data_IF_697374787050
#
_entry.id   IF_697374787050
#
_cell.length_a   1.000
_cell.length_b   1.000
_cell.length_c   1.000
_cell.angle_alpha   90.00
_cell.angle_beta   90.00
_cell.angle_gamma   90.00
#
_symmetry.space_group_name_H-M   'P 1'
#
loop_
_entity.id
_entity.type
_entity.pdbx_description
1 polymer ?
#
# COMPACT_ATOMS: atom_id res chain seq x y z
N UNK A 1 1.00 -84.81 -31.67
CA UNK A 1 0.57 -85.90 -31.43
C UNK A 1 1.44 -87.10 -31.74
N UNK A 2 0.80 -87.94 -30.74
CA UNK A 2 1.15 -89.54 -30.67
C UNK A 2 0.30 -90.13 -32.05
N UNK A 3 1.16 -90.79 -33.09
CA UNK A 3 0.30 -91.44 -34.24
C UNK A 3 0.46 -92.71 -33.90
N UNK A 4 0.11 -92.86 -32.70
CA UNK A 4 -0.36 -94.63 -31.85
C UNK A 4 -1.94 -95.13 -32.22
N UNK A 5 -2.57 -94.35 -32.28
CA UNK A 5 -4.34 -94.22 -32.43
C UNK A 5 -4.71 -95.19 -33.84
N UNK A 6 -3.43 -94.90 -35.07
CA UNK A 6 -3.52 -95.76 -35.70
C UNK A 6 -3.01 -97.01 -35.90
N UNK A 7 -2.08 -96.86 -35.09
CA UNK A 7 -1.21 -98.46 -34.76
C UNK A 7 -2.15 -98.93 -34.41
N UNK A 8 -3.21 -98.96 -33.23
CA UNK A 8 -4.16 -99.45 -32.57
C UNK A 8 -5.21 -100.55 -33.63
N UNK A 9 -5.52 -100.05 -34.87
CA UNK A 9 -6.40 -100.13 -35.76
C UNK A 9 -5.90 -101.38 -36.21
N UNK A 10 -4.64 -101.26 -36.13
CA UNK A 10 -4.14 -102.46 -37.79
C UNK A 10 -3.08 -103.65 -36.43
N UNK A 11 -3.19 -103.67 -35.42
CA UNK A 11 -2.24 -104.68 -34.76
C UNK A 11 -3.18 -106.14 -34.82
N UNK A 12 -2.39 -107.28 -35.52
CA UNK A 12 -2.51 -108.50 -35.55
C UNK A 12 -1.84 -109.34 -34.72
N UNK A 13 -2.81 -110.06 -33.87
CA UNK A 13 -2.38 -110.86 -33.10
C UNK A 13 -1.88 -112.87 -33.69
N UNK A 14 -1.26 -113.40 -33.26
CA UNK A 14 -1.38 -114.62 -33.63
C UNK A 14 -1.54 -115.47 -33.28
N UNK A 15 -2.25 -116.65 -33.97
CA UNK A 15 -3.07 -117.32 -33.27
C UNK A 15 -2.51 -119.03 -32.84
N UNK A 16 -2.96 -119.28 -31.60
CA UNK A 16 -2.63 -120.00 -30.51
C UNK A 16 -3.90 -121.66 -30.23
N UNK A 17 -3.37 -122.45 -30.21
CA UNK A 17 -4.29 -123.73 -29.70
C UNK A 17 -4.96 -123.66 -28.35
N UNK A 18 -4.32 -122.72 -27.72
CA UNK A 18 -5.47 -121.85 -26.35
C UNK A 18 -4.36 -120.58 -26.40
N UNK A 19 -5.72 -119.98 -27.32
CA UNK A 19 -5.63 -118.50 -26.64
C UNK A 19 -7.00 -117.87 -26.32
N UNK A 20 -6.78 -116.05 -26.14
CA UNK A 20 -8.38 -115.64 -26.02
C UNK A 20 -9.16 -115.45 -27.07
N UNK A 21 -10.44 -115.36 -26.70
CA UNK A 21 -11.82 -115.31 -27.93
C UNK A 21 -11.55 -114.28 -28.80
N UNK A 22 -10.98 -114.09 -29.70
CA UNK A 22 -11.08 -113.19 -31.00
C UNK A 22 -12.11 -112.08 -30.71
N UNK A 23 -13.42 -112.35 -30.58
CA UNK A 23 -14.52 -111.36 -30.42
C UNK A 23 -14.18 -110.48 -29.68
N UNK A 24 -14.15 -110.91 -28.08
CA UNK A 24 -13.99 -110.17 -26.89
C UNK A 24 -12.73 -109.03 -26.78
N UNK A 25 -11.43 -109.85 -27.43
CA UNK A 25 -10.04 -109.10 -27.40
C UNK A 25 -10.64 -107.73 -28.72
N UNK A 26 -10.98 -107.92 -29.44
CA UNK A 26 -11.60 -106.75 -30.50
C UNK A 26 -12.59 -106.03 -29.98
N UNK A 27 -13.59 -106.64 -29.08
CA UNK A 27 -14.38 -105.68 -28.72
C UNK A 27 -13.58 -104.33 -27.46
N UNK A 28 -12.91 -105.88 -26.46
CA UNK A 28 -12.11 -104.88 -25.84
C UNK A 28 -10.90 -103.88 -26.73
N UNK A 29 -10.48 -104.03 -27.90
CA UNK A 29 -9.80 -102.97 -28.30
C UNK A 29 -10.45 -101.73 -28.97
N UNK A 30 -11.90 -102.29 -29.73
CA UNK A 30 -12.04 -101.04 -30.48
C UNK A 30 -12.90 -100.41 -29.21
N UNK A 31 -13.22 -100.67 -27.49
CA UNK A 31 -13.51 -100.02 -26.75
C UNK A 31 -12.47 -99.01 -26.02
N UNK A 32 -11.29 -99.35 -26.19
CA UNK A 32 -10.12 -99.06 -25.66
C UNK A 32 -9.56 -97.54 -26.74
N UNK A 33 -9.94 -97.64 -28.00
CA UNK A 33 -9.72 -97.09 -29.15
C UNK A 33 -10.62 -95.95 -29.18
N UNK A 34 -11.57 -96.01 -28.85
CA UNK A 34 -12.90 -95.13 -28.91
C UNK A 34 -12.60 -94.11 -27.27
N UNK A 35 -12.10 -94.86 -26.09
CA UNK A 35 -11.62 -94.00 -25.39
C UNK A 35 -10.38 -93.25 -24.85
N UNK A 36 -9.20 -93.82 -25.88
CA UNK A 36 -7.89 -93.27 -26.43
C UNK A 36 -8.42 -91.95 -27.52
N UNK A 37 -8.99 -91.91 -28.63
CA UNK A 37 -9.72 -91.10 -29.44
C UNK A 37 -10.44 -89.95 -27.91
N UNK A 38 -11.34 -90.27 -27.44
CA UNK A 38 -12.35 -88.93 -26.29
C UNK A 38 -11.19 -88.32 -25.67
N UNK A 39 -9.87 -89.04 -24.86
CA UNK A 39 -9.23 -88.02 -24.37
C UNK A 39 -8.26 -87.55 -25.34
N UNK A 40 -8.01 -87.93 -26.40
CA UNK A 40 -7.15 -87.15 -27.07
C UNK A 40 -7.70 -86.14 -27.53
N UNK A 41 -9.68 -86.02 -27.77
CA UNK A 41 -10.36 -84.86 -28.08
C UNK A 41 -10.31 -84.23 -26.91
N UNK A 42 -10.84 -84.78 -25.97
CA UNK A 42 -10.74 -83.88 -24.79
C UNK A 42 -9.11 -83.22 -24.12
N UNK A 43 -8.06 -83.42 -24.19
CA UNK A 43 -6.76 -83.02 -24.40
C UNK A 43 -6.61 -81.49 -25.64
N UNK A 44 -6.90 -81.67 -26.70
CA UNK A 44 -7.00 -80.87 -27.91
C UNK A 44 -7.96 -79.68 -27.20
N UNK A 45 -8.95 -79.97 -26.56
CA UNK A 45 -10.09 -78.90 -25.78
C UNK A 45 -9.52 -77.95 -25.21
N UNK A 46 -8.66 -78.92 -24.01
CA UNK A 46 -7.73 -78.08 -23.07
C UNK A 46 -6.66 -77.54 -23.44
N UNK A 47 -5.97 -77.74 -24.56
CA UNK A 47 -4.90 -77.22 -24.87
C UNK A 47 -5.54 -75.95 -25.83
N UNK A 48 -6.94 -76.04 -26.23
CA UNK A 48 -7.35 -74.53 -26.70
C UNK A 48 -7.80 -73.76 -26.14
N UNK A 49 -8.17 -74.44 -24.66
CA UNK A 49 -8.41 -72.85 -23.84
C UNK A 49 -7.45 -72.51 -22.83
N UNK A 50 -6.03 -73.64 -22.84
CA UNK A 50 -5.01 -72.73 -22.10
C UNK A 50 -4.39 -71.75 -23.19
N UNK A 51 -4.39 -71.61 -24.39
CA UNK A 51 -3.95 -71.09 -25.16
C UNK A 51 -5.10 -69.95 -25.01
N UNK A 52 -5.99 -69.95 -25.31
CA UNK A 52 -6.83 -68.74 -24.97
C UNK A 52 -6.90 -68.04 -23.66
N UNK A 53 -6.40 -68.83 -22.48
CA UNK A 53 -6.13 -68.06 -21.61
C UNK A 53 -4.76 -67.25 -21.05
N UNK A 54 -3.88 -67.35 -21.90
CA UNK A 54 -2.95 -67.50 -22.09
C UNK A 54 -2.56 -66.01 -22.77
N UNK A 55 -3.63 -66.00 -23.75
CA UNK A 55 -3.73 -64.66 -24.77
C UNK A 55 -4.74 -63.53 -24.01
N UNK A 56 -5.49 -64.18 -22.91
CA UNK A 56 -6.45 -63.75 -22.39
C UNK A 56 -4.95 -62.35 -21.13
N UNK A 57 -4.43 -63.53 -20.75
CA UNK A 57 -3.42 -62.71 -19.69
C UNK A 57 -2.71 -61.53 -20.26
N UNK A 58 -1.74 -62.48 -21.27
CA UNK A 58 -0.77 -61.21 -21.98
C UNK A 58 -1.93 -59.86 -22.59
N UNK A 59 -2.97 -60.27 -22.80
CA UNK A 59 -3.69 -59.16 -23.10
C UNK A 59 -4.28 -57.80 -21.69
N UNK A 60 -4.19 -58.88 -20.56
CA UNK A 60 -4.27 -57.95 -19.73
C UNK A 60 -3.19 -57.41 -19.02
N UNK A 61 -2.51 -58.13 -19.18
CA UNK A 61 -0.76 -57.54 -18.53
C UNK A 61 -0.52 -56.84 -19.42
N UNK A 62 -0.30 -56.47 -20.74
CA UNK A 62 -0.61 -55.40 -21.85
C UNK A 62 -0.91 -54.02 -21.26
N UNK A 63 -2.41 -54.17 -21.00
CA UNK A 63 -3.67 -52.95 -20.59
C UNK A 63 -3.17 -52.84 -19.53
N UNK A 64 -2.47 -53.19 -18.29
CA UNK A 64 -2.28 -53.06 -17.05
C UNK A 64 -1.23 -52.48 -16.91
N UNK A 65 -0.41 -51.96 -18.04
CA UNK A 65 0.98 -51.38 -18.09
C UNK A 65 0.49 -50.07 -19.16
N UNK A 66 -0.11 -50.57 -20.01
CA UNK A 66 -0.62 -49.19 -20.92
C UNK A 66 -1.61 -47.88 -19.78
N UNK A 67 -2.49 -48.72 -18.86
CA UNK A 67 -3.31 -47.93 -17.68
C UNK A 67 -2.56 -47.27 -16.97
N UNK A 68 -1.13 -48.10 -16.51
CA UNK A 68 -0.38 -47.40 -15.34
C UNK A 68 0.59 -46.14 -16.07
N UNK A 69 0.83 -46.00 -17.50
CA UNK A 69 1.75 -45.33 -18.43
C UNK A 69 0.67 -44.35 -18.75
N UNK A 70 -0.56 -44.49 -18.64
CA UNK A 70 -1.79 -43.38 -19.13
C UNK A 70 -2.17 -42.75 -17.52
N UNK A 71 -1.97 -43.33 -16.31
CA UNK A 71 -2.13 -43.09 -15.27
C UNK A 71 -0.92 -41.90 -14.81
N UNK A 72 0.36 -42.45 -15.03
CA UNK A 72 1.40 -41.44 -14.36
C UNK A 72 1.32 -40.45 -15.89
N UNK A 73 0.93 -40.44 -17.04
CA UNK A 73 1.29 -39.43 -17.87
C UNK A 73 0.10 -38.29 -17.10
N UNK A 74 -1.45 -38.50 -16.78
CA UNK A 74 -2.12 -37.85 -16.50
C UNK A 74 -1.87 -37.19 -14.95
N UNK A 75 -0.79 -38.04 -14.17
CA UNK A 75 -0.32 -37.37 -12.83
C UNK A 75 0.84 -36.23 -13.37
N UNK A 76 1.35 -36.48 -14.25
CA UNK A 76 2.58 -35.39 -14.69
C UNK A 76 2.16 -34.41 -15.09
N UNK A 77 0.95 -34.63 -16.04
CA UNK A 77 0.48 -33.52 -16.70
C UNK A 77 -0.20 -32.58 -15.84
N UNK A 78 -1.21 -33.40 -15.25
CA UNK A 78 -1.74 -32.39 -13.93
C UNK A 78 -0.79 -31.76 -12.54
N UNK A 79 0.19 -32.45 -12.55
CA UNK A 79 1.44 -31.51 -11.79
C UNK A 79 2.09 -30.43 -12.49
N UNK A 80 2.02 -30.29 -13.79
CA UNK A 80 2.50 -29.34 -14.55
C UNK A 80 1.91 -28.67 -14.73
N UNK A 81 0.19 -28.62 -15.17
CA UNK A 81 -0.50 -27.57 -14.93
C UNK A 81 -0.86 -27.09 -13.80
N UNK A 82 -0.94 -27.81 -12.48
CA UNK A 82 -0.67 -27.13 -11.23
C UNK A 82 0.19 -26.02 -11.43
N UNK A 83 1.65 -26.17 -11.62
CA UNK A 83 2.51 -25.21 -11.43
C UNK A 83 2.65 -24.45 -12.37
N UNK A 84 2.13 -24.74 -13.82
CA UNK A 84 2.05 -23.26 -14.36
C UNK A 84 0.73 -22.62 -14.14
N UNK A 85 -0.42 -22.91 -13.21
CA UNK A 85 -0.97 -21.87 -12.79
C UNK A 85 -1.17 -21.18 -11.40
N UNK A 86 0.19 -21.65 -10.57
CA UNK A 86 0.45 -20.96 -9.73
C UNK A 86 1.78 -20.18 -10.25
N UNK A 87 2.29 -20.27 -11.00
CA UNK A 87 3.35 -19.36 -11.55
C UNK A 87 2.83 -18.21 -12.81
N UNK A 88 1.40 -18.56 -13.42
CA UNK A 88 0.68 -17.67 -13.85
C UNK A 88 -0.05 -16.64 -12.73
N UNK A 89 -0.50 -17.13 -11.54
CA UNK A 89 -1.26 -16.92 -10.59
C UNK A 89 -0.18 -15.83 -9.34
N UNK A 90 0.73 -16.06 -9.33
CA UNK A 90 1.88 -15.40 -8.95
C UNK A 90 2.16 -14.12 -9.81
N UNK A 91 2.61 -14.20 -10.75
CA UNK A 91 2.69 -13.63 -12.10
C UNK A 91 1.68 -12.09 -12.06
N UNK A 92 0.46 -12.59 -11.98
CA UNK A 92 -1.01 -11.66 -12.44
C UNK A 92 -0.82 -11.39 -10.85
N UNK A 93 -0.40 -11.72 -9.95
CA UNK A 93 -0.59 -11.07 -8.21
C UNK A 93 0.44 -9.66 -8.03
N UNK A 94 1.63 -10.20 -8.68
CA UNK A 94 2.88 -9.46 -9.09
C UNK A 94 2.42 -7.90 -9.60
N UNK A 95 2.07 -8.38 -11.02
CA UNK A 95 1.27 -7.31 -12.03
C UNK A 95 0.34 -6.33 -10.92
N UNK A 96 -0.88 -7.00 -10.45
CA UNK A 96 -1.74 -6.11 -9.99
C UNK A 96 -1.23 -5.68 -8.61
N UNK A 97 -0.41 -6.10 -7.70
CA UNK A 97 0.44 -5.14 -7.00
C UNK A 97 1.39 -3.85 -7.66
N UNK A 98 1.68 -3.80 -8.92
CA UNK A 98 2.88 -3.13 -8.90
C UNK A 98 1.32 -2.11 -9.82
N UNK A 99 0.27 -2.48 -9.96
CA UNK A 99 -0.39 -1.62 -10.92
C UNK A 99 -1.24 -0.49 -9.59
N UNK A 100 -1.32 -1.01 -8.45
CA UNK A 100 -1.50 -0.43 -7.05
C UNK A 100 -0.92 0.15 -6.58
N UNK A 101 0.44 -0.15 -6.79
CA UNK A 101 1.49 1.22 -6.42
C UNK A 101 1.59 2.12 -6.93
N UNK A 102 1.46 2.06 -8.48
CA UNK A 102 1.51 3.07 -9.44
C UNK A 102 0.37 3.54 -9.30
N UNK A 103 -0.55 3.40 -9.44
CA UNK A 103 -1.77 3.94 -9.17
C UNK A 103 -1.69 5.21 -7.11
N UNK A 104 -1.82 4.21 -6.10
CA UNK A 104 -1.22 5.11 -5.38
C UNK A 104 -0.15 6.33 -5.11
N UNK A 105 1.22 5.85 -6.08
CA UNK A 105 1.92 6.70 -6.35
C UNK A 105 1.05 8.19 -7.26
N UNK A 106 0.48 8.03 -8.53
CA UNK A 106 0.01 8.85 -8.91
C UNK A 106 -0.95 9.52 -8.11
N UNK A 107 -2.11 8.97 -7.35
CA UNK A 107 -2.59 9.72 -6.59
C UNK A 107 -2.04 10.74 -5.35
N UNK A 108 -1.10 9.88 -4.59
CA UNK A 108 0.34 10.53 -3.87
C UNK A 108 0.85 12.16 -4.69
N UNK A 109 1.12 11.75 -5.10
CA UNK A 109 1.78 12.79 -6.31
C UNK A 109 0.65 14.15 -6.38
N UNK A 110 -0.85 13.22 -7.31
CA UNK A 110 -1.60 14.81 -7.56
C UNK A 110 -1.91 15.36 -6.06
N UNK A 111 -2.53 14.41 -5.18
CA UNK A 111 -2.61 15.28 -3.73
C UNK A 111 -1.67 16.28 -3.38
N UNK A 112 -0.16 16.05 -3.96
CA UNK A 112 0.84 16.94 -2.98
C UNK A 112 0.96 18.11 -4.17
N UNK A 113 0.43 17.69 -5.01
CA UNK A 113 0.46 18.95 -6.25
C UNK A 113 -0.82 20.08 -6.32
N UNK A 114 -1.79 19.55 -6.12
CA UNK A 114 -3.06 19.84 -5.70
C UNK A 114 -2.74 20.62 -4.51
N UNK A 115 -2.28 20.24 -3.21
CA UNK A 115 -2.11 21.19 -2.12
C UNK A 115 -1.41 22.07 -1.95
N UNK A 116 0.47 22.03 -3.46
CA UNK A 116 1.11 22.93 -3.31
C UNK A 116 0.31 23.94 -4.08
N UNK A 117 -0.67 23.76 -4.77
CA UNK A 117 -1.23 24.91 -5.87
C UNK A 117 -2.31 25.58 -4.90
N UNK A 118 -2.96 25.26 -4.00
CA UNK A 118 -4.21 25.74 -3.27
C UNK A 118 -2.99 26.29 -2.23
N UNK A 119 -1.99 26.21 -1.56
CA UNK A 119 -1.07 26.96 -0.38
C UNK A 119 -0.38 28.49 -1.14
N UNK A 120 0.05 28.09 -2.65
CA UNK A 120 0.30 28.92 -3.68
C UNK A 120 -0.66 30.50 -3.98
N UNK A 121 -2.13 29.54 -4.16
CA UNK A 121 -3.38 30.58 -4.43
C UNK A 121 -3.64 31.01 -3.04
N UNK A 122 -3.69 30.82 -1.85
CA UNK A 122 -3.98 31.32 -0.56
C UNK A 122 -2.67 32.07 -0.22
N UNK A 123 -1.38 32.18 -0.90
CA UNK A 123 -0.59 33.42 -0.52
C UNK A 123 -1.16 34.17 -1.24
N UNK A 124 -1.45 34.37 -2.27
CA UNK A 124 -1.70 35.45 -3.84
C UNK A 124 -2.85 36.18 -2.94
N UNK A 125 -3.87 35.84 -2.26
CA UNK A 125 -5.25 35.76 -1.76
C UNK A 125 -4.46 37.01 -0.77
N UNK A 126 -3.85 36.46 0.38
CA UNK A 126 -2.87 36.89 1.71
C UNK A 126 -2.49 38.18 1.16
N UNK A 127 -1.67 38.12 0.38
CA UNK A 127 -0.87 39.21 -0.66
C UNK A 127 -1.76 40.39 -0.92
N UNK A 128 -2.96 40.30 -1.75
CA UNK A 128 -3.81 41.00 -2.02
C UNK A 128 -4.62 41.52 -0.81
N UNK A 129 -5.03 40.89 0.10
CA UNK A 129 -5.93 41.49 0.92
C UNK A 129 -4.72 42.70 1.91
N UNK A 130 -3.59 42.14 2.21
CA UNK A 130 -2.96 43.11 2.75
C UNK A 130 -2.58 44.58 1.43
N UNK A 131 -1.93 44.49 0.30
CA UNK A 131 -2.37 45.74 -0.72
C UNK A 131 -3.73 46.29 -0.38
N UNK A 132 -4.70 45.11 -0.42
CA UNK A 132 -6.10 46.32 -0.35
C UNK A 132 -6.38 47.55 0.59
N UNK A 133 -5.97 46.51 2.06
CA UNK A 133 -5.73 46.94 3.12
C UNK A 133 -4.82 48.13 3.35
N UNK A 134 -3.62 48.41 2.67
CA UNK A 134 -2.57 49.21 2.88
C UNK A 134 -2.80 50.23 1.92
N UNK A 135 -3.97 50.59 0.73
CA UNK A 135 -4.23 51.28 -0.34
C UNK A 135 -5.30 52.20 0.69
N UNK A 136 -6.56 51.16 1.21
CA UNK A 136 -7.38 51.81 2.22
C UNK A 136 -6.83 52.99 3.03
N UNK A 137 -6.04 52.74 3.76
CA UNK A 137 -5.29 52.96 5.11
C UNK A 137 -5.06 54.19 4.65
N UNK A 138 -3.86 54.33 3.29
CA UNK A 138 -3.11 55.65 2.72
C UNK A 138 -4.62 56.53 1.97
N UNK A 139 -5.51 55.95 2.01
CA UNK A 139 -6.76 56.49 1.09
C UNK A 139 -7.20 57.67 2.09
N UNK A 140 -7.63 56.65 3.22
CA UNK A 140 -8.27 57.55 4.67
C UNK A 140 -7.18 58.42 5.48
N UNK A 141 -6.10 58.09 5.43
CA UNK A 141 -4.70 59.63 5.46
C UNK A 141 -4.85 60.23 4.95
N UNK A 142 -4.88 60.42 3.81
CA UNK A 142 -5.46 61.35 2.62
C UNK A 142 -6.09 62.21 2.89
N UNK A 143 -7.45 61.28 3.28
CA UNK A 143 -8.79 62.13 3.16
C UNK A 143 -8.79 62.97 5.15
N UNK A 144 -8.50 62.30 5.90
CA UNK A 144 -7.99 62.84 6.60
C UNK A 144 -7.40 64.19 7.28
N UNK A 145 -6.50 64.06 6.31
CA UNK A 145 -5.02 65.16 6.23
C UNK A 145 -6.07 66.18 5.66
N UNK A 146 -6.64 65.85 4.69
CA UNK A 146 -7.91 67.51 3.77
C UNK A 146 -8.61 67.59 5.22
N UNK A 147 -9.51 66.78 5.52
CA UNK A 147 -10.30 67.40 6.51
C UNK A 147 -9.91 68.39 7.92
N UNK A 148 -8.49 68.02 8.09
CA UNK A 148 -7.67 68.63 9.20
C UNK A 148 -7.34 69.92 8.78
N UNK A 149 -7.09 69.96 7.39
CA UNK A 149 -6.79 70.79 6.70
C UNK A 149 -7.83 71.98 6.45
N UNK A 150 -8.95 71.42 6.26
CA UNK A 150 -10.03 72.11 6.09
C UNK A 150 -10.79 72.99 7.60
N UNK A 151 -10.43 71.83 8.42
CA UNK A 151 -11.05 72.21 9.89
C UNK A 151 -10.08 73.42 10.43
N UNK A 152 -8.35 73.56 10.53
CA UNK A 152 -7.26 74.29 10.09
C UNK A 152 -7.73 75.67 9.76
N UNK A 153 -8.38 75.28 8.73
CA UNK A 153 -8.44 76.56 7.95
C UNK A 153 -9.56 77.51 8.09
N UNK A 154 -10.78 76.65 8.98
CA UNK A 154 -12.16 77.64 9.25
C UNK A 154 -11.48 77.73 10.98
N UNK A 155 -10.73 77.32 11.94
CA UNK A 155 -9.94 78.07 12.83
C UNK A 155 -9.31 79.14 12.48
N UNK A 156 -8.59 79.70 11.81
CA UNK A 156 -7.84 80.50 11.15
C UNK A 156 -8.68 81.74 10.81
N UNK A 157 -9.70 81.15 9.77
CA UNK A 157 -10.89 82.37 9.72
C UNK A 157 -11.51 82.44 11.10
N UNK A 158 -11.81 81.56 11.76
CA UNK A 158 -12.96 82.42 13.33
C UNK A 158 -11.59 83.00 14.09
N UNK A 159 -10.40 82.83 14.32
CA UNK A 159 -9.05 82.95 14.37
C UNK A 159 -8.84 84.56 13.82
N UNK A 160 -8.60 84.84 12.75
CA UNK A 160 -8.67 86.11 12.13
C UNK A 160 -9.72 87.04 12.38
N UNK A 161 -11.13 86.88 13.11
CA UNK A 161 -12.11 87.71 14.04
C UNK A 161 -11.92 88.35 15.10
N UNK A 162 -10.78 88.15 15.94
CA UNK A 162 -9.98 88.46 17.26
C UNK A 162 -8.52 89.57 16.87
N UNK A 163 -8.51 90.57 17.46
CA UNK A 163 -7.28 91.21 17.51
C UNK A 163 -6.01 90.34 17.81
N UNK A 164 -5.13 89.82 16.96
CA UNK A 164 -3.84 89.22 17.49
C UNK A 164 -3.07 90.21 18.56
N UNK A 165 -2.88 89.97 19.67
CA UNK A 165 -2.09 90.22 20.94
C UNK A 165 -0.34 89.69 20.66
N UNK A 166 0.13 90.48 20.15
CA UNK A 166 1.55 90.09 20.07
C UNK A 166 1.84 89.56 21.33
N UNK A 167 2.34 88.51 21.33
CA UNK A 167 3.44 87.83 22.42
C UNK A 167 4.54 87.43 21.88
N UNK A 168 5.30 87.71 22.48
CA UNK A 168 7.29 87.65 22.03
C UNK A 168 7.45 85.93 22.34
N UNK A 169 8.50 86.06 21.01
CA UNK A 169 9.10 84.50 21.00
C UNK A 169 10.12 84.52 22.38
N UNK A 170 9.78 83.57 22.95
CA UNK A 170 11.00 82.72 23.64
C UNK A 170 11.22 81.20 23.33
N UNK A 171 11.76 81.30 23.17
CA UNK A 171 12.48 79.75 22.75
C UNK A 171 13.23 79.12 23.84
N UNK A 172 13.27 78.14 24.28
CA UNK A 172 13.62 76.98 25.39
C UNK A 172 12.38 76.91 26.41
N UNK A 173 11.28 76.25 26.13
CA UNK A 173 10.58 74.99 27.06
C UNK A 173 9.98 73.83 26.38
N UNK A 174 9.93 73.81 24.76
CA UNK A 174 9.56 72.98 24.09
C UNK A 174 9.82 71.49 24.10
N UNK A 175 10.86 71.12 24.38
CA UNK A 175 11.94 70.13 23.81
C UNK A 175 11.85 69.61 25.19
N UNK A 176 11.55 69.46 26.10
CA UNK A 176 11.07 68.97 27.64
C UNK A 176 9.80 67.98 27.75
N UNK A 177 8.44 68.59 27.15
CA UNK A 177 7.33 68.36 26.76
C UNK A 177 7.30 67.25 26.05
N UNK A 178 7.59 67.50 24.52
CA UNK A 178 7.65 66.53 23.27
C UNK A 178 8.05 64.96 24.10
N UNK A 179 9.88 65.50 24.58
CA UNK A 179 10.04 63.93 25.16
C UNK A 179 9.18 63.28 25.85
N UNK A 180 8.64 63.85 27.38
CA UNK A 180 7.74 63.51 27.98
C UNK A 180 6.82 62.60 27.15
N UNK A 181 6.02 63.13 26.85
CA UNK A 181 4.75 62.57 25.84
C UNK A 181 5.47 61.34 24.62
N UNK A 182 6.58 62.02 24.05
CA UNK A 182 6.81 60.28 23.20
C UNK A 182 7.13 59.23 24.19
N UNK A 183 7.64 59.48 25.49
CA UNK A 183 7.90 58.25 26.33
C UNK A 183 7.04 57.75 26.67
N UNK A 184 6.28 58.44 27.24
CA UNK A 184 4.62 57.63 27.84
C UNK A 184 4.23 57.51 26.63
N UNK A 185 3.69 57.91 25.49
CA UNK A 185 3.23 57.05 23.72
C UNK A 185 3.93 55.31 23.83
N UNK A 186 5.18 55.50 23.85
CA UNK A 186 6.14 54.21 23.42
C UNK A 186 5.65 52.92 24.45
N UNK A 187 5.58 53.44 26.05
CA UNK A 187 5.46 52.76 26.94
C UNK A 187 4.30 52.08 27.32
N UNK A 188 2.94 53.13 26.71
CA UNK A 188 1.57 52.25 25.82
C UNK A 188 1.22 51.59 25.30
N UNK A 189 1.99 51.98 23.95
CA UNK A 189 2.55 51.20 22.81
C UNK A 189 2.57 49.29 23.50
N UNK A 190 3.90 49.44 24.22
CA UNK A 190 4.67 48.08 24.81
C UNK A 190 3.98 47.21 25.32
N UNK A 191 3.48 47.73 26.71
CA UNK A 191 2.03 47.79 27.30
C UNK A 191 1.23 46.82 26.91
N UNK A 192 0.03 47.55 25.49
CA UNK A 192 -0.68 46.88 25.09
C UNK A 192 -0.15 46.01 23.81
N UNK A 193 0.75 45.49 23.28
CA UNK A 193 1.40 44.22 22.88
C UNK A 193 1.58 43.03 23.47
N UNK A 194 2.10 43.44 25.04
CA UNK A 194 2.74 42.38 26.00
C UNK A 194 1.86 41.98 27.17
N UNK A 195 1.02 42.85 27.37
CA UNK A 195 0.73 43.47 28.57
C UNK A 195 1.80 44.06 29.77
N UNK A 196 1.19 44.44 30.70
CA UNK A 196 1.86 45.06 31.77
C UNK A 196 2.69 44.43 32.18
N UNK A 197 3.09 43.39 32.69
CA UNK A 197 3.62 42.29 33.56
C UNK A 197 4.19 41.28 33.33
N UNK A 198 4.82 40.37 33.15
CA UNK A 198 5.47 39.09 32.78
C UNK A 198 4.76 38.36 33.65
N UNK A 199 3.64 36.90 33.16
CA UNK A 199 3.22 35.82 34.02
C UNK A 199 3.91 34.92 34.19
N UNK A 200 5.23 35.07 33.64
CA UNK A 200 6.42 33.90 33.92
C UNK A 200 8.11 34.21 33.82
N UNK A 201 8.48 33.53 34.85
CA UNK A 201 10.04 33.93 34.87
C UNK A 201 10.49 33.65 33.24
N UNK A 202 11.73 34.47 33.22
CA UNK A 202 12.55 34.17 31.90
C UNK A 202 13.88 34.11 32.18
N UNK A 203 14.03 32.85 31.73
CA UNK A 203 15.45 32.33 31.71
C UNK A 203 16.37 32.01 30.74
N UNK A 204 17.91 32.02 30.57
CA UNK A 204 18.04 32.05 29.59
C UNK A 204 18.46 30.56 29.19
N UNK A 205 19.18 29.59 27.78
CA UNK A 205 19.36 28.67 27.58
C UNK A 205 20.43 27.94 28.46
N UNK A 206 20.99 28.52 29.23
CA UNK A 206 22.19 28.04 29.81
C UNK A 206 21.29 28.09 31.34
N UNK A 207 20.18 28.13 31.54
CA UNK A 207 19.08 28.15 32.90
C UNK A 207 19.21 29.16 33.82
N UNK A 208 20.00 30.39 33.39
CA UNK A 208 19.61 31.51 34.34
C UNK A 208 19.03 32.74 34.44
N UNK A 209 18.28 32.69 35.52
CA UNK A 209 16.92 33.69 35.58
C UNK A 209 17.37 35.18 35.13
N UNK A 210 16.93 35.57 34.12
CA UNK A 210 17.12 37.14 33.56
C UNK A 210 15.92 38.18 34.33
N UNK A 211 14.54 37.70 33.93
CA UNK A 211 13.19 38.38 34.60
C UNK A 211 12.83 37.88 35.10
N UNK A 212 11.97 38.15 36.61
CA UNK A 212 11.47 36.84 37.54
C UNK A 212 9.78 37.69 36.81
N UNK A 213 8.98 36.37 37.10
CA UNK A 213 7.74 36.73 37.27
C UNK A 213 7.14 37.87 38.23
N UNK A 214 6.09 38.71 37.83
CA UNK A 214 5.77 40.03 38.13
C UNK A 214 6.50 40.93 37.87
N UNK A 215 8.25 41.15 36.89
CA UNK A 215 8.55 41.96 36.72
C UNK A 215 7.61 42.83 35.39
N UNK A 216 7.89 44.76 35.39
CA UNK A 216 6.89 45.15 34.70
C UNK A 216 7.70 45.21 33.32
N UNK A 217 7.12 45.20 32.15
CA UNK A 217 7.66 44.71 30.85
C UNK A 217 7.76 46.62 30.29
N UNK A 218 9.34 47.05 30.69
CA UNK A 218 9.11 48.53 29.70
C UNK A 218 10.32 48.16 29.15
N UNK A 219 10.31 49.04 28.11
CA UNK A 219 10.88 49.57 26.93
C UNK A 219 12.39 48.77 26.58
N UNK A 220 13.16 48.86 28.31
CA UNK A 220 14.51 48.66 28.05
C UNK A 220 14.77 47.34 28.30
N UNK A 221 13.72 46.39 28.71
CA UNK A 221 13.99 45.36 29.12
C UNK A 221 13.95 44.65 27.72
N UNK A 222 12.52 44.89 27.21
CA UNK A 222 12.87 44.35 25.77
C UNK A 222 13.71 44.28 24.57
N UNK A 223 14.36 45.34 24.82
CA UNK A 223 15.44 45.66 23.97
C UNK A 223 16.76 44.82 24.63
N UNK A 224 16.86 44.79 25.95
CA UNK A 224 17.66 44.03 26.70
C UNK A 224 17.58 42.28 26.02
N UNK A 225 15.97 42.17 25.90
CA UNK A 225 15.55 40.63 25.90
C UNK A 225 16.28 40.59 24.09
N UNK A 226 15.31 41.29 23.44
CA UNK A 226 15.87 41.28 21.90
C UNK A 226 17.36 40.92 21.54
N UNK A 227 18.12 42.09 22.38
CA UNK A 227 19.32 41.76 21.77
C UNK A 227 20.25 40.43 22.73
N UNK A 228 19.79 39.73 23.51
CA UNK A 228 19.97 38.48 23.74
C UNK A 228 19.09 37.37 23.13
N UNK A 229 18.52 37.73 21.60
CA UNK A 229 17.75 36.57 20.98
C UNK A 229 16.61 35.88 21.93
N UNK A 230 16.16 36.46 23.28
CA UNK A 230 15.03 36.03 23.70
C UNK A 230 13.22 36.14 23.68
N UNK A 231 13.47 36.43 22.37
CA UNK A 231 12.25 37.47 22.14
C UNK A 231 11.28 36.21 21.88
N UNK A 232 11.15 35.40 21.58
CA UNK A 232 10.10 33.59 21.81
C UNK A 232 9.93 33.36 23.49
N UNK A 233 10.91 33.29 24.29
CA UNK A 233 10.53 32.99 25.35
C UNK A 233 9.31 34.50 26.08
N UNK A 234 10.43 35.48 25.95
CA UNK A 234 8.75 36.96 26.42
C UNK A 234 7.64 36.81 25.47
N UNK A 235 7.39 36.38 24.39
CA UNK A 235 5.96 36.23 24.10
C UNK A 235 5.58 34.90 24.55
N UNK A 236 6.06 34.00 24.82
CA UNK A 236 5.43 32.87 25.82
C UNK A 236 5.28 33.12 27.31
N UNK A 237 5.82 34.09 27.82
CA UNK A 237 5.93 34.61 29.20
C UNK A 237 5.03 35.68 29.42
N UNK A 238 4.19 36.66 28.00
CA UNK A 238 3.68 37.60 28.46
C UNK A 238 1.67 36.79 27.16
N UNK A 239 1.67 36.17 27.30
CA UNK A 239 0.60 35.61 26.37
C UNK A 239 -0.18 34.68 26.99
N UNK A 240 0.21 34.14 28.00
CA UNK A 240 -0.54 32.99 29.15
C UNK A 240 -0.76 33.71 30.54
#
# INVERSE_FOLDING_TARGET
MPENSFKLENVQFSKSLWGYNVQEVNSYINELLSYCQSLSNEIKTLEKKLSYYEKQEQCLASTLVIAEQAATAIKNNANEKAKSIEALAEKKATELLKKAESEAKMYRDNIYNSFYTYEKQLRLVIDRFYALARNHMESLEKEFVEEVRTAISKLDKEFNVQPRLKLVSNTKQEESKSNILLKNLKERETAALLGRILKKDIKNSEGHLIAKKNTVITPDLLNSLIGKGLYGELIAAAEQ
#
